data_IF_790575014012
#
_entry.id   IF_790575014012
#
_cell.length_a   1.000
_cell.length_b   1.000
_cell.length_c   1.000
_cell.angle_alpha   90.00
_cell.angle_beta   90.00
_cell.angle_gamma   90.00
#
_symmetry.space_group_name_H-M   'P 1'
#
loop_
_entity.id
_entity.type
_entity.pdbx_description
1 polymer ?
#
# COMPACT_ATOMS: atom_id res chain seq x y z
N UNK A 1 -35.10 -18.20 39.12
CA UNK A 1 -34.88 -18.67 37.72
C UNK A 1 -34.67 -17.98 36.48
N UNK A 2 -33.90 -17.09 36.48
CA UNK A 2 -33.60 -16.47 34.83
C UNK A 2 -31.70 -16.21 35.72
N UNK A 3 -31.14 -17.39 35.01
CA UNK A 3 -29.62 -17.23 34.15
C UNK A 3 -29.58 -16.47 33.09
N UNK A 4 -28.97 -14.84 33.43
CA UNK A 4 -28.63 -13.86 32.41
C UNK A 4 -27.17 -14.83 31.30
N UNK A 5 -27.13 -15.31 30.80
CA UNK A 5 -26.02 -16.13 30.00
C UNK A 5 -25.45 -14.50 29.20
N UNK A 6 -24.39 -13.78 29.34
CA UNK A 6 -23.84 -13.15 28.72
C UNK A 6 -22.99 -13.69 27.54
N UNK A 7 -23.66 -13.78 26.28
CA UNK A 7 -22.65 -14.33 25.15
C UNK A 7 -21.65 -13.52 25.18
N UNK A 8 -20.63 -13.16 25.84
CA UNK A 8 -19.22 -12.92 25.31
C UNK A 8 -19.14 -13.47 23.49
N UNK A 9 -19.22 -12.93 22.57
CA UNK A 9 -18.41 -13.15 21.53
C UNK A 9 -17.29 -13.07 21.32
N UNK A 10 -16.26 -13.91 21.85
CA UNK A 10 -15.36 -14.23 21.72
C UNK A 10 -15.21 -14.01 19.95
N UNK A 11 -15.23 -13.17 19.23
CA UNK A 11 -14.35 -13.05 17.72
C UNK A 11 -12.95 -13.73 18.31
N UNK A 12 -12.97 -15.11 18.26
CA UNK A 12 -11.17 -15.61 18.20
C UNK A 12 -11.60 -15.18 16.66
N UNK A 13 -10.44 -14.32 16.66
CA UNK A 13 -9.93 -13.60 15.27
C UNK A 13 -8.72 -14.75 14.97
N UNK A 14 -8.76 -15.79 14.00
CA UNK A 14 -8.35 -16.96 13.94
C UNK A 14 -6.76 -15.85 13.35
N UNK A 15 -5.96 -16.11 13.91
CA UNK A 15 -4.24 -15.78 13.45
C UNK A 15 -3.52 -15.97 12.42
N UNK A 16 -4.67 -16.65 11.36
CA UNK A 16 -4.14 -17.33 10.48
C UNK A 16 -4.52 -16.18 8.89
N UNK A 17 -5.61 -15.16 8.70
CA UNK A 17 -5.66 -14.55 8.02
C UNK A 17 -4.93 -12.90 8.12
N UNK A 18 -3.95 -13.11 8.73
CA UNK A 18 -3.41 -11.59 9.31
C UNK A 18 -2.03 -11.21 8.34
N UNK A 19 -1.34 -12.04 7.46
CA UNK A 19 -0.01 -12.26 6.60
C UNK A 19 0.09 -12.03 5.59
N UNK A 20 -0.95 -11.29 4.39
CA UNK A 20 -0.49 -11.63 3.25
C UNK A 20 -0.12 -10.00 2.56
N UNK A 21 0.39 -9.04 3.55
CA UNK A 21 0.72 -7.85 3.18
C UNK A 21 1.94 -7.58 2.78
N UNK A 22 3.40 -8.80 2.77
CA UNK A 22 4.75 -8.56 2.63
C UNK A 22 4.93 -8.95 1.21
N UNK A 23 5.59 -8.47 0.43
CA UNK A 23 5.83 -8.67 -0.77
C UNK A 23 6.62 -10.26 -0.45
N UNK A 24 6.99 -10.11 0.29
CA UNK A 24 8.35 -11.67 -0.02
C UNK A 24 7.13 -12.10 1.61
N UNK A 25 6.94 -13.20 1.48
CA UNK A 25 6.06 -14.26 2.78
C UNK A 25 7.08 -14.95 3.03
N UNK A 26 7.25 -15.17 4.67
CA UNK A 26 8.25 -16.00 5.15
C UNK A 26 8.02 -17.63 4.86
N UNK A 27 8.70 -18.21 4.35
CA UNK A 27 8.36 -19.95 4.43
C UNK A 27 7.98 -20.51 5.49
N UNK A 28 8.45 -19.93 6.62
CA UNK A 28 8.33 -20.57 7.67
C UNK A 28 9.89 -20.91 8.58
N UNK A 29 9.94 -21.12 9.61
CA UNK A 29 11.19 -21.73 10.56
C UNK A 29 11.29 -23.18 10.00
N UNK A 30 12.55 -23.55 9.94
CA UNK A 30 12.65 -25.03 9.59
C UNK A 30 12.94 -25.72 8.41
N UNK A 31 12.13 -24.20 7.33
CA UNK A 31 12.17 -25.08 5.63
C UNK A 31 13.09 -23.98 4.77
N UNK A 32 13.73 -24.32 3.75
CA UNK A 32 14.77 -23.96 3.13
C UNK A 32 14.25 -24.28 1.35
N UNK A 33 14.68 -23.48 0.56
CA UNK A 33 14.59 -23.38 -0.74
C UNK A 33 16.02 -24.55 -1.05
N UNK A 34 15.92 -25.57 -2.36
CA UNK A 34 16.58 -26.25 -2.89
C UNK A 34 16.87 -26.53 -4.53
N UNK A 35 17.36 -26.42 -5.36
CA UNK A 35 17.08 -26.35 -7.00
C UNK A 35 17.00 -27.58 -7.09
N UNK A 36 16.06 -28.22 -8.02
CA UNK A 36 14.75 -29.37 -8.62
C UNK A 36 16.07 -29.37 -9.13
N UNK A 37 16.80 -29.05 -10.32
CA UNK A 37 17.81 -29.42 -11.07
C UNK A 37 18.55 -28.41 -10.80
N UNK A 38 20.11 -28.90 -11.94
CA UNK A 38 21.77 -28.70 -11.72
C UNK A 38 21.69 -26.88 -11.15
N UNK A 39 22.09 -26.65 -10.00
CA UNK A 39 22.31 -25.48 -9.56
C UNK A 39 22.78 -24.37 -10.72
N UNK A 40 22.21 -23.45 -10.81
CA UNK A 40 22.81 -22.23 -11.39
C UNK A 40 23.79 -21.59 -10.76
N UNK A 41 25.25 -20.70 -11.03
CA UNK A 41 25.80 -20.34 -10.16
C UNK A 41 25.00 -19.40 -8.95
N UNK A 42 25.42 -20.04 -7.40
CA UNK A 42 24.50 -19.47 -6.82
C UNK A 42 25.15 -17.88 -6.18
N UNK A 43 24.14 -16.77 -6.39
CA UNK A 43 24.51 -15.36 -6.00
C UNK A 43 24.92 -15.29 -4.92
N UNK A 44 25.84 -15.15 -3.75
CA UNK A 44 25.65 -14.96 -2.48
C UNK A 44 26.24 -13.38 -2.43
N UNK A 45 25.34 -12.67 -1.15
CA UNK A 45 25.86 -11.33 -1.83
C UNK A 45 25.94 -10.70 0.22
N UNK A 46 27.06 -9.85 0.57
CA UNK A 46 26.91 -9.45 1.73
C UNK A 46 26.14 -8.97 2.07
N UNK A 47 24.74 -9.05 3.28
CA UNK A 47 23.70 -8.32 3.73
C UNK A 47 23.80 -8.18 5.08
N UNK A 48 23.32 -6.39 5.48
CA UNK A 48 23.65 -6.26 7.18
C UNK A 48 22.57 -6.22 7.30
N UNK A 49 21.30 -6.59 7.09
CA UNK A 49 19.89 -6.90 7.39
C UNK A 49 19.09 -7.53 6.22
N UNK A 50 17.83 -8.50 6.85
CA UNK A 50 17.26 -9.10 6.12
C UNK A 50 16.92 -8.56 5.22
N UNK A 51 16.14 -6.91 5.66
CA UNK A 51 15.78 -5.32 4.41
C UNK A 51 16.74 -5.56 3.44
N UNK A 52 17.87 -5.38 3.26
CA UNK A 52 18.88 -5.11 2.48
C UNK A 52 18.79 -6.55 1.33
N UNK A 53 18.95 -7.72 1.86
CA UNK A 53 18.55 -8.68 1.40
C UNK A 53 16.99 -8.66 0.74
N UNK A 54 16.43 -8.54 1.29
CA UNK A 54 15.10 -8.55 0.23
C UNK A 54 14.96 -7.28 -1.20
N UNK A 55 15.67 -5.92 -0.76
CA UNK A 55 16.31 -5.47 -1.74
C UNK A 55 16.83 -5.81 -3.13
N UNK A 56 18.04 -6.63 -2.68
CA UNK A 56 18.66 -7.63 -3.94
C UNK A 56 17.75 -8.42 -4.77
N UNK A 57 16.98 -8.92 -3.41
CA UNK A 57 16.14 -10.18 -4.42
C UNK A 57 15.04 -9.08 -4.88
N UNK A 58 14.44 -8.06 -4.82
CA UNK A 58 13.48 -6.98 -5.40
C UNK A 58 14.58 -6.46 -6.74
N UNK A 59 15.40 -5.80 -6.87
CA UNK A 59 16.12 -5.36 -8.05
C UNK A 59 16.07 -6.69 -8.68
N UNK A 60 16.69 -8.16 -8.52
CA UNK A 60 16.77 -9.34 -9.50
C UNK A 60 15.81 -9.58 -10.06
N UNK A 61 14.78 -9.41 -9.23
CA UNK A 61 13.29 -9.67 -9.85
C UNK A 61 12.89 -11.49 -9.39
N UNK A 62 14.03 -11.92 -7.79
CA UNK A 62 14.35 -13.13 -7.62
C UNK A 62 12.78 -13.65 -7.02
N UNK A 63 12.07 -14.63 -7.03
CA UNK A 63 10.78 -15.21 -6.81
C UNK A 63 11.12 -15.30 -5.12
N UNK A 64 12.66 -15.71 -4.81
CA UNK A 64 12.91 -16.48 -4.14
C UNK A 64 14.20 -15.58 -3.25
N UNK A 65 14.49 -15.80 -1.70
CA UNK A 65 15.90 -15.30 -1.37
C UNK A 65 15.58 -16.17 0.00
N UNK A 66 16.74 -16.63 0.93
CA UNK A 66 17.42 -16.61 2.07
C UNK A 66 18.27 -15.34 2.63
N UNK A 67 18.15 -15.04 3.70
CA UNK A 67 18.94 -14.38 4.79
C UNK A 67 19.63 -15.35 5.60
N UNK A 68 20.64 -15.50 6.02
CA UNK A 68 21.58 -15.82 6.93
C UNK A 68 21.73 -15.27 8.22
N UNK A 69 21.23 -14.89 9.50
CA UNK A 69 20.83 -14.02 10.49
C UNK A 69 22.07 -13.67 10.87
N UNK A 70 22.94 -14.96 11.41
CA UNK A 70 24.90 -15.26 12.16
C UNK A 70 25.43 -14.67 11.11
N UNK A 71 25.97 -14.89 10.04
CA UNK A 71 27.00 -14.74 9.07
C UNK A 71 26.67 -13.56 7.88
N UNK A 72 25.26 -13.02 8.07
CA UNK A 72 24.34 -11.70 7.45
C UNK A 72 24.71 -12.09 5.83
N UNK A 73 24.57 -13.30 5.47
CA UNK A 73 24.57 -13.22 3.75
C UNK A 73 23.33 -13.52 3.57
N UNK A 74 23.38 -12.70 2.26
CA UNK A 74 22.31 -13.09 1.28
C UNK A 74 22.19 -13.95 0.17
N UNK A 75 21.29 -15.05 0.38
CA UNK A 75 21.50 -16.02 -1.22
C UNK A 75 20.33 -15.17 -1.79
N UNK A 76 20.72 -14.86 -3.11
CA UNK A 76 19.75 -14.26 -3.92
C UNK A 76 19.28 -15.85 -5.30
N UNK A 77 18.13 -16.15 -5.82
CA UNK A 77 17.75 -17.20 -6.28
C UNK A 77 17.71 -16.44 -7.58
N UNK A 78 17.98 -17.31 -9.02
CA UNK A 78 17.78 -16.38 -10.32
C UNK A 78 15.91 -16.32 -10.41
N UNK A 79 15.55 -15.34 -10.98
CA UNK A 79 14.11 -15.47 -11.51
C UNK A 79 13.74 -16.73 -12.51
N UNK A 80 14.74 -17.61 -12.82
CA UNK A 80 14.11 -18.80 -13.79
C UNK A 80 14.64 -20.01 -13.25
N UNK A 81 15.03 -20.01 -11.65
CA UNK A 81 15.62 -20.88 -11.19
C UNK A 81 14.16 -22.20 -10.18
N UNK A 82 13.98 -22.88 -10.59
CA UNK A 82 13.12 -24.10 -10.30
C UNK A 82 13.41 -24.58 -9.22
N UNK A 83 13.17 -24.24 -8.02
CA UNK A 83 13.02 -24.45 -6.26
C UNK A 83 12.03 -25.45 -5.78
N UNK A 84 12.44 -26.17 -4.90
CA UNK A 84 11.99 -27.37 -4.29
C UNK A 84 11.60 -26.41 -2.29
N UNK A 85 10.59 -27.08 -1.94
CA UNK A 85 10.94 -26.67 -0.15
C UNK A 85 11.58 -28.04 0.21
N UNK A 86 12.17 -27.99 0.99
CA UNK A 86 13.30 -28.70 1.65
C UNK A 86 13.16 -28.48 3.10
N UNK A 87 13.30 -29.69 4.10
CA UNK A 87 13.27 -29.19 5.79
C UNK A 87 15.09 -28.63 5.82
N UNK A 88 14.66 -27.52 5.99
CA UNK A 88 16.20 -26.46 6.45
C UNK A 88 16.78 -27.63 7.45
N UNK A 89 18.51 -27.62 6.93
CA UNK A 89 19.61 -27.95 7.88
C UNK A 89 19.78 -26.97 9.15
N UNK A 90 19.68 -25.90 8.52
CA UNK A 90 20.42 -24.36 9.18
C UNK A 90 19.12 -23.50 9.73
N UNK A 91 19.24 -23.61 10.93
CA UNK A 91 17.82 -22.91 11.55
C UNK A 91 18.31 -21.03 11.48
N UNK A 92 19.47 -20.47 11.23
CA UNK A 92 19.75 -19.67 11.04
C UNK A 92 19.72 -19.10 9.71
N UNK A 93 19.12 -19.40 8.63
CA UNK A 93 18.67 -19.49 7.51
C UNK A 93 17.09 -18.90 7.69
N UNK A 94 16.80 -17.85 7.13
CA UNK A 94 15.11 -17.69 6.75
C UNK A 94 15.03 -17.65 5.19
N UNK A 95 14.01 -17.78 4.78
CA UNK A 95 13.55 -17.96 3.28
C UNK A 95 12.47 -17.32 3.35
N UNK A 96 12.39 -16.92 2.24
CA UNK A 96 11.25 -16.14 1.77
C UNK A 96 11.10 -16.02 0.06
N UNK A 97 9.22 -15.73 -0.25
CA UNK A 97 9.01 -16.20 -1.43
C UNK A 97 7.96 -15.13 -1.68
N UNK A 98 8.08 -14.35 -3.43
CA UNK A 98 7.04 -13.82 -3.85
C UNK A 98 5.65 -14.09 -4.05
N UNK A 99 4.80 -13.22 -3.15
CA UNK A 99 3.25 -13.96 -3.26
C UNK A 99 2.81 -13.17 -4.30
N UNK A 100 3.14 -11.48 -4.86
CA UNK A 100 2.60 -11.05 -6.20
C UNK A 100 3.07 -9.98 -6.72
N UNK A 101 2.96 -9.82 -7.66
CA UNK A 101 3.97 -8.66 -8.29
C UNK A 101 3.53 -7.41 -8.05
N UNK A 102 2.60 -7.11 -7.14
CA UNK A 102 2.64 -6.03 -6.94
C UNK A 102 2.77 -5.94 -5.08
N UNK A 103 3.53 -4.67 -4.80
CA UNK A 103 3.73 -4.46 -3.32
C UNK A 103 3.36 -3.43 -2.60
N UNK A 104 2.59 -3.91 -1.86
CA UNK A 104 2.11 -3.09 -0.74
C UNK A 104 3.19 -1.79 -0.20
N UNK A 105 2.55 -0.41 -0.56
CA UNK A 105 3.72 0.01 -0.24
C UNK A 105 3.55 1.07 1.18
N UNK A 106 2.25 1.47 1.37
CA UNK A 106 1.10 2.53 1.89
C UNK A 106 -0.19 1.74 1.96
N UNK A 107 -0.89 2.04 3.49
CA UNK A 107 -2.30 1.59 3.82
C UNK A 107 -2.83 2.46 5.08
N UNK A 108 -3.74 2.86 4.76
CA UNK A 108 -4.34 3.81 5.68
C UNK A 108 -6.21 3.39 5.87
N UNK A 109 -6.43 3.48 7.55
CA UNK A 109 -7.94 3.44 7.12
C UNK A 109 -8.11 4.88 7.87
N UNK A 110 -9.99 5.08 7.23
CA UNK A 110 -10.20 6.14 7.61
C UNK A 110 -10.62 6.34 9.33
N UNK A 111 -10.33 7.30 9.78
CA UNK A 111 -10.65 7.61 11.27
C UNK A 111 -8.87 7.24 12.05
N UNK A 112 -7.84 7.13 11.11
CA UNK A 112 -6.57 6.57 11.70
C UNK A 112 -5.71 7.89 12.01
N UNK A 113 -6.49 8.95 12.07
CA UNK A 113 -6.54 10.85 12.52
C UNK A 113 -4.67 10.98 11.89
N UNK A 114 -4.43 10.26 10.98
CA UNK A 114 -2.65 10.10 10.38
C UNK A 114 -2.97 11.65 9.50
N UNK A 115 -1.53 11.99 9.42
CA UNK A 115 -1.69 13.25 8.58
C UNK A 115 -0.56 12.37 7.05
N UNK A 116 -1.31 12.54 6.10
CA UNK A 116 -1.60 11.35 4.66
C UNK A 116 -0.24 11.74 3.92
N UNK A 117 -0.21 13.24 3.95
CA UNK A 117 0.66 13.90 3.13
C UNK A 117 2.33 13.58 4.04
N UNK A 118 2.21 14.08 5.14
CA UNK A 118 2.81 14.05 6.04
C UNK A 118 3.81 12.36 6.11
N UNK A 119 2.85 11.73 6.16
CA UNK A 119 3.61 10.31 6.51
C UNK A 119 4.07 9.39 4.99
N UNK A 120 3.39 10.31 3.89
CA UNK A 120 3.98 9.34 2.95
C UNK A 120 5.50 9.67 2.68
N UNK A 121 5.83 11.47 2.57
CA UNK A 121 6.89 11.77 1.81
C UNK A 121 7.80 11.85 3.39
N UNK A 122 7.41 11.03 4.52
CA UNK A 122 8.17 11.08 5.54
C UNK A 122 8.60 12.38 5.90
N UNK A 123 8.27 13.24 6.14
CA UNK A 123 7.97 14.85 6.67
C UNK A 123 7.71 14.62 8.45
N UNK A 124 9.04 15.43 8.78
CA UNK A 124 9.22 14.76 10.66
C UNK A 124 9.31 13.34 11.15
N UNK A 125 8.68 12.94 12.13
CA UNK A 125 8.94 11.53 12.53
C UNK A 125 7.53 10.83 12.78
N UNK A 126 7.54 9.38 12.21
CA UNK A 126 6.10 8.83 12.73
C UNK A 126 5.47 9.44 14.06
N UNK A 127 6.42 9.82 14.87
CA UNK A 127 5.63 10.55 15.91
C UNK A 127 4.41 11.52 15.68
N UNK A 128 4.65 12.02 14.94
CA UNK A 128 4.25 13.62 14.50
C UNK A 128 3.21 13.25 13.71
N UNK A 129 3.36 11.82 13.12
CA UNK A 129 1.99 11.68 11.71
C UNK A 129 0.66 11.34 12.24
N UNK A 130 0.47 11.66 13.72
CA UNK A 130 -0.53 10.85 14.07
C UNK A 130 -1.54 9.61 13.63
N UNK A 131 -0.64 8.45 13.73
CA UNK A 131 -0.73 7.19 13.40
C UNK A 131 -0.91 6.70 14.80
N UNK A 132 -2.04 5.63 14.92
CA UNK A 132 -2.60 4.82 16.01
C UNK A 132 -1.02 4.10 16.78
N UNK A 133 -1.19 3.94 17.92
CA UNK A 133 -0.24 2.94 18.42
C UNK A 133 -0.40 1.76 17.79
N UNK A 134 0.94 0.89 17.28
CA UNK A 134 1.17 -0.40 16.76
C UNK A 134 1.30 -1.13 17.98
N UNK A 135 0.81 -1.96 17.50
CA UNK A 135 1.23 -3.38 18.54
C UNK A 135 2.56 -4.20 18.19
N UNK A 136 3.27 -4.23 18.67
CA UNK A 136 5.14 -3.82 18.26
C UNK A 136 4.78 -3.63 16.57
N UNK A 137 4.85 -4.76 15.81
CA UNK A 137 5.29 -4.00 14.51
C UNK A 137 3.74 -4.32 13.57
N UNK A 138 2.69 -3.95 14.06
CA UNK A 138 1.42 -3.79 14.08
C UNK A 138 0.36 -3.00 13.95
N UNK A 139 0.43 -2.14 12.98
CA UNK A 139 -0.35 -1.14 13.23
C UNK A 139 -1.81 -1.13 12.49
N UNK A 140 -3.17 -0.93 13.13
CA UNK A 140 -4.04 -1.52 12.34
C UNK A 140 -4.64 -0.76 11.32
N UNK A 141 -4.49 0.40 11.26
CA UNK A 141 -4.98 1.77 10.71
C UNK A 141 -4.03 2.31 9.71
N UNK A 142 -2.51 1.73 9.32
CA UNK A 142 -1.63 2.61 9.00
C UNK A 142 -0.51 1.35 8.79
N UNK A 143 -0.05 1.71 7.37
CA UNK A 143 1.07 0.81 6.92
C UNK A 143 1.84 1.86 5.72
N UNK A 144 2.83 1.67 6.51
CA UNK A 144 4.11 2.49 5.48
C UNK A 144 5.42 1.67 5.30
N UNK A 145 5.72 1.36 3.79
CA UNK A 145 6.84 0.34 3.61
C UNK A 145 8.34 1.24 3.48
N UNK A 146 9.36 0.91 3.83
CA UNK A 146 10.48 1.90 3.66
C UNK A 146 10.88 1.53 2.28
N UNK A 147 10.48 1.41 0.92
CA UNK A 147 10.36 1.27 0.15
C UNK A 147 9.96 2.51 -0.69
N UNK A 148 9.22 3.35 -0.13
CA UNK A 148 8.70 4.58 -0.31
C UNK A 148 10.12 5.76 0.29
N UNK A 149 10.94 5.80 0.71
CA UNK A 149 12.56 6.06 0.89
C UNK A 149 13.63 6.20 -0.13
N UNK A 150 13.08 5.25 -0.83
CA UNK A 150 13.61 4.75 -1.85
C UNK A 150 13.28 4.87 -3.29
N UNK A 151 11.99 5.66 -3.15
CA UNK A 151 11.12 5.50 -4.67
C UNK A 151 12.24 5.93 -6.38
N UNK A 152 12.92 7.09 -5.88
CA UNK A 152 14.15 6.90 -7.35
C UNK A 152 15.13 6.18 -7.60
N UNK A 153 15.09 4.85 -6.68
CA UNK A 153 16.20 4.13 -6.95
C UNK A 153 15.59 2.65 -7.22
N UNK A 154 14.36 2.59 -7.10
CA UNK A 154 13.45 1.75 -7.79
C UNK A 154 13.22 1.87 -9.60
N UNK A 155 12.81 0.87 -9.96
CA UNK A 155 12.36 0.71 -11.46
C UNK A 155 10.75 0.39 -11.77
N UNK A 156 10.17 1.12 -10.73
CA UNK A 156 8.81 1.25 -10.78
C UNK A 156 8.18 1.43 -12.14
N UNK A 157 7.49 0.45 -13.05
CA UNK A 157 6.77 0.24 -13.94
C UNK A 157 4.92 1.23 -13.85
N UNK A 158 4.67 0.95 -12.94
CA UNK A 158 2.95 1.13 -11.92
C UNK A 158 2.63 0.93 -10.75
N UNK A 159 2.22 2.19 -10.23
CA UNK A 159 1.51 2.50 -9.37
C UNK A 159 0.21 2.24 -9.22
N UNK A 160 -0.20 1.65 -8.20
CA UNK A 160 -2.30 1.39 -7.82
C UNK A 160 -2.63 2.06 -6.99
N UNK A 161 -3.34 2.31 -6.58
CA UNK A 161 -4.49 3.35 -5.54
C UNK A 161 -5.56 2.90 -5.60
N UNK A 162 -5.61 1.94 -4.47
CA UNK A 162 -7.21 1.16 -4.43
C UNK A 162 -8.15 1.57 -2.81
N UNK A 163 -9.04 1.67 -2.71
CA UNK A 163 -10.17 1.79 -1.71
C UNK A 163 -11.03 1.00 -1.59
N UNK A 164 -11.39 0.43 -0.83
CA UNK A 164 -11.67 -0.60 -0.33
C UNK A 164 -13.08 -0.10 0.94
N UNK A 165 -13.98 -0.46 0.70
CA UNK A 165 -15.49 -0.96 1.67
C UNK A 165 -15.32 -2.18 1.81
N UNK A 166 -16.37 -2.50 2.84
CA UNK A 166 -16.67 -3.74 3.68
C UNK A 166 -15.84 -4.62 2.97
N UNK A 167 -14.04 -4.58 2.64
CA UNK A 167 -13.52 -5.80 2.51
C UNK A 167 -12.97 -5.95 1.18
N UNK A 168 -13.68 -5.00 0.17
CA UNK A 168 -14.00 -4.86 -1.32
C UNK A 168 -13.62 -3.61 -2.01
N UNK A 169 -12.83 -3.76 -3.10
CA UNK A 169 -12.40 -2.92 -4.04
C UNK A 169 -13.41 -1.90 -4.73
N UNK A 170 -13.43 -0.71 -4.27
CA UNK A 170 -14.43 0.04 -4.86
C UNK A 170 -14.16 1.50 -6.18
N UNK A 171 -13.05 1.32 -5.51
CA UNK A 171 -12.02 2.26 -6.65
C UNK A 171 -10.92 1.69 -7.01
N UNK A 172 -10.28 1.70 -8.41
CA UNK A 172 -8.59 1.12 -8.51
C UNK A 172 -8.35 2.17 -9.54
N UNK A 173 -7.65 2.72 -9.20
CA UNK A 173 -7.02 3.18 -10.34
C UNK A 173 -5.40 3.06 -10.41
N UNK A 174 -4.89 2.83 -11.70
CA UNK A 174 -3.64 2.67 -12.11
C UNK A 174 -2.81 3.58 -12.71
N UNK A 175 -1.56 3.63 -12.51
CA UNK A 175 -0.82 4.88 -13.34
C UNK A 175 0.73 4.39 -13.79
N UNK A 176 0.35 5.31 -14.57
CA UNK A 176 2.41 4.62 -15.26
C UNK A 176 3.64 5.05 -14.07
N UNK A 177 3.97 4.64 -13.55
CA UNK A 177 5.28 5.06 -11.97
C UNK A 177 6.69 5.16 -12.82
N UNK A 178 6.80 5.08 -14.27
CA UNK A 178 8.28 5.60 -14.80
C UNK A 178 7.98 6.67 -14.58
N UNK A 179 9.75 6.69 -13.94
CA UNK A 179 10.34 8.43 -14.32
C UNK A 179 9.16 9.01 -13.20
N UNK A 180 9.11 8.95 -12.02
CA UNK A 180 7.86 9.58 -11.05
C UNK A 180 8.73 9.62 -10.23
N UNK A 181 7.83 10.87 -9.29
CA UNK A 181 8.48 11.05 -7.91
C UNK A 181 7.90 10.45 -6.78
N UNK A 182 7.27 10.27 -5.44
CA UNK A 182 6.54 9.89 -4.73
C UNK A 182 5.70 10.95 -4.86
N UNK A 183 5.83 12.23 -5.22
CA UNK A 183 4.62 13.09 -5.15
C UNK A 183 4.05 13.43 -6.34
N UNK A 184 4.88 12.90 -7.85
CA UNK A 184 4.33 13.10 -9.13
C UNK A 184 4.00 11.78 -10.07
N UNK A 185 3.65 10.84 -9.26
CA UNK A 185 2.87 9.39 -9.79
C UNK A 185 1.38 9.61 -10.06
N UNK A 186 0.93 10.45 -9.19
CA UNK A 186 -0.34 10.59 -9.10
C UNK A 186 -1.17 11.86 -9.72
N UNK A 187 -1.00 11.82 -11.13
CA UNK A 187 -1.47 12.70 -12.03
C UNK A 187 -1.97 12.69 -13.07
N UNK A 188 -2.81 13.59 -13.16
CA UNK A 188 -3.35 12.66 -14.86
C UNK A 188 -2.95 12.03 -16.03
N UNK A 189 -1.56 12.76 -16.09
CA UNK A 189 -0.81 12.89 -17.32
C UNK A 189 -0.37 11.35 -17.00
N UNK A 190 -0.16 10.58 -15.63
CA UNK A 190 0.03 9.58 -15.45
C UNK A 190 -1.01 8.48 -15.51
N UNK A 191 -2.13 9.08 -15.25
CA UNK A 191 -3.17 7.59 -15.48
C UNK A 191 -3.49 6.91 -16.59
N UNK A 192 -3.29 5.81 -16.09
CA UNK A 192 -3.38 4.53 -17.32
C UNK A 192 -5.22 4.26 -17.22
N UNK A 193 -5.47 3.77 -16.02
CA UNK A 193 -6.90 3.38 -15.78
C UNK A 193 -7.53 4.02 -14.35
N UNK A 194 -9.09 4.32 -14.91
CA UNK A 194 -9.86 4.77 -13.45
C UNK A 194 -11.14 3.61 -13.59
N UNK A 195 -11.92 4.23 -12.38
CA UNK A 195 -13.25 3.69 -12.81
C UNK A 195 -14.39 4.40 -13.41
N UNK A 196 -13.76 5.79 -13.65
CA UNK A 196 -14.54 6.72 -14.39
C UNK A 196 -14.25 6.92 -15.60
N UNK A 197 -15.26 6.74 -16.62
CA UNK A 197 -15.45 7.00 -17.72
C UNK A 197 -14.75 8.34 -18.37
N UNK A 198 -15.15 9.46 -17.74
CA UNK A 198 -14.40 10.87 -18.37
C UNK A 198 -13.64 11.32 -17.57
N UNK A 199 -12.99 10.69 -16.26
CA UNK A 199 -11.59 11.02 -15.43
C UNK A 199 -10.13 11.49 -17.01
N UNK A 200 -10.31 10.24 -17.92
CA UNK A 200 -9.21 10.07 -18.70
C UNK A 200 -9.33 11.81 -20.15
N UNK A 201 -10.72 12.22 -20.05
CA UNK A 201 -10.81 13.11 -21.39
C UNK A 201 -11.24 14.46 -20.81
N UNK A 202 -11.88 14.33 -19.15
CA UNK A 202 -12.53 15.81 -18.82
C UNK A 202 -11.07 17.03 -18.21
N UNK A 203 -11.14 17.94 -17.94
CA UNK A 203 -10.29 18.74 -17.60
C UNK A 203 -9.81 18.10 -16.22
N UNK A 204 -9.19 18.45 -15.69
CA UNK A 204 -9.00 18.76 -13.63
C UNK A 204 -8.07 20.10 -13.71
N UNK A 205 -8.91 20.25 -12.54
CA UNK A 205 -8.76 21.74 -11.70
C UNK A 205 -7.81 21.14 -10.67
N UNK A 206 -7.66 20.33 -10.15
CA UNK A 206 -6.98 19.65 -9.29
C UNK A 206 -6.45 18.16 -9.30
N UNK A 207 -5.49 17.81 -9.96
CA UNK A 207 -5.27 15.86 -9.37
C UNK A 207 -3.77 15.89 -9.28
N UNK A 208 -4.02 15.98 -7.83
CA UNK A 208 -2.08 15.64 -6.35
C UNK A 208 -2.50 14.84 -5.20
N UNK A 209 -1.60 14.47 -4.98
CA UNK A 209 -0.76 14.10 -3.65
C UNK A 209 -1.59 14.94 -2.73
N UNK A 210 -0.75 15.99 -2.72
CA UNK A 210 -0.87 17.69 -1.51
C UNK A 210 -2.42 18.10 -2.09
N UNK A 211 -3.20 17.70 -2.75
CA UNK A 211 -4.18 18.56 -3.04
C UNK A 211 -4.33 20.54 -2.39
N UNK A 212 -5.37 20.34 -2.11
CA UNK A 212 -5.74 22.03 -1.52
C UNK A 212 -5.99 22.20 -0.03
N UNK A 213 -5.50 23.08 -0.02
CA UNK A 213 -5.23 24.17 1.64
C UNK A 213 -5.10 22.54 2.51
N UNK A 214 -3.99 22.22 2.72
CA UNK A 214 -3.31 21.09 3.41
C UNK A 214 -4.13 20.19 4.08
N UNK A 215 -5.98 19.87 3.36
CA UNK A 215 -6.12 19.12 3.70
C UNK A 215 -7.34 18.46 3.27
N UNK A 216 -7.55 19.05 1.94
CA UNK A 216 -7.76 17.55 0.79
C UNK A 216 -6.76 17.04 -0.20
N UNK A 217 -6.37 15.70 0.63
CA UNK A 217 -5.57 14.83 -0.03
C UNK A 217 -5.49 14.10 -1.47
N UNK A 218 -4.97 13.95 -1.87
CA UNK A 218 -5.10 12.88 -2.81
C UNK A 218 -6.46 13.19 -3.91
N UNK A 219 -6.23 14.93 -4.31
CA UNK A 219 -7.30 15.11 -4.50
C UNK A 219 -7.58 15.52 -6.16
N UNK A 220 -8.57 14.98 -6.23
CA UNK A 220 -9.37 14.40 -7.75
C UNK A 220 -10.07 15.32 -8.44
N UNK A 221 -10.23 16.21 -8.61
CA UNK A 221 -11.37 17.72 -8.39
C UNK A 221 -11.25 18.29 -10.11
N UNK A 222 -13.25 18.22 -10.61
CA UNK A 222 -13.00 19.25 -11.99
C UNK A 222 -12.38 20.50 -11.84
N UNK A 223 -14.13 20.82 -10.80
CA UNK A 223 -13.63 22.83 -11.15
C UNK A 223 -14.16 23.17 -9.45
N UNK A 224 -13.99 24.37 -8.96
CA UNK A 224 -14.44 24.76 -7.68
C UNK A 224 -15.88 26.13 -8.34
N UNK A 225 -16.96 25.77 -7.73
CA UNK A 225 -17.76 27.15 -8.06
C UNK A 225 -18.40 27.61 -6.80
N UNK A 226 -18.12 26.90 -5.27
CA UNK A 226 -18.43 27.05 -4.34
C UNK A 226 -19.03 25.25 -3.69
N UNK A 227 -19.18 25.29 -2.36
CA UNK A 227 -19.69 23.77 -2.25
C UNK A 227 -20.46 23.21 -2.84
N UNK A 228 -22.08 24.08 -3.22
CA UNK A 228 -22.80 23.50 -3.67
C UNK A 228 -22.85 22.96 -5.04
N UNK A 229 -21.71 23.34 -5.85
CA UNK A 229 -21.06 23.04 -6.91
C UNK A 229 -19.75 22.20 -7.47
N UNK A 230 -18.98 22.59 -6.55
CA UNK A 230 -17.83 21.09 -6.94
C UNK A 230 -18.18 20.28 -7.02
N UNK A 231 -17.30 19.64 -8.03
CA UNK A 231 -17.18 18.57 -9.09
C UNK A 231 -16.28 18.06 -9.55
N UNK A 232 -16.37 16.32 -8.72
CA UNK A 232 -14.90 15.52 -8.75
C UNK A 232 -15.12 14.09 -8.57
N UNK A 233 -14.11 13.83 -8.30
CA UNK A 233 -14.19 12.13 -8.39
C UNK A 233 -13.48 11.51 -7.12
N UNK A 234 -12.61 12.07 -6.28
CA UNK A 234 -11.80 11.52 -5.26
C UNK A 234 -11.08 12.65 -4.05
N UNK A 235 -11.51 12.58 -3.07
CA UNK A 235 -11.11 13.39 -1.77
C UNK A 235 -10.45 12.79 -0.62
N UNK A 236 -9.61 12.71 -0.09
CA UNK A 236 -9.01 12.11 1.14
C UNK A 236 -9.27 13.41 1.83
N UNK A 237 -10.29 13.56 3.01
CA UNK A 237 -9.78 14.83 3.71
C UNK A 237 -9.13 14.30 5.10
N UNK A 238 -8.34 15.53 5.00
CA UNK A 238 -7.24 15.18 6.41
C UNK A 238 -8.30 16.16 8.28
N UNK A 239 -8.83 16.73 7.30
CA UNK A 239 -10.01 17.59 8.22
C UNK A 239 -10.81 18.39 7.79
N UNK A 240 -11.53 19.25 8.52
CA UNK A 240 -12.76 20.10 8.34
C UNK A 240 -12.57 21.13 7.43
N UNK A 241 -12.42 21.72 6.19
CA UNK A 241 -12.12 22.86 5.81
C UNK A 241 -13.28 23.52 5.74
N UNK A 242 -14.54 23.64 4.69
CA UNK A 242 -15.59 24.28 4.18
C UNK A 242 -16.72 23.98 4.08
N UNK A 243 -16.93 22.91 3.03
CA UNK A 243 -18.24 22.64 3.09
C UNK A 243 -18.47 21.19 3.84
N UNK A 244 -19.49 21.32 3.30
CA UNK A 244 -20.88 20.00 4.26
C UNK A 244 -20.44 18.98 4.14
N UNK A 245 -20.47 18.44 2.77
CA UNK A 245 -19.70 16.70 2.43
C UNK A 245 -18.73 16.58 3.12
N UNK A 246 -17.55 17.74 3.67
CA UNK A 246 -16.30 17.36 4.25
C UNK A 246 -16.77 17.17 5.88
N UNK A 247 -17.67 17.68 5.94
CA UNK A 247 -17.82 17.21 8.25
C UNK A 247 -18.09 15.93 8.30
N UNK A 248 -17.35 15.61 9.07
CA UNK A 248 -17.27 14.30 9.93
C UNK A 248 -16.48 14.14 11.40
N UNK A 249 -16.75 13.22 12.15
CA UNK A 249 -16.08 13.44 13.52
C UNK A 249 -14.66 12.15 13.56
N UNK A 250 -14.91 11.87 12.68
CA UNK A 250 -13.38 11.36 12.07
C UNK A 250 -12.60 11.49 11.24
N UNK A 251 -11.28 11.44 10.60
CA UNK A 251 -10.47 11.98 10.03
C UNK A 251 -9.37 10.86 9.91
N UNK A 252 -8.68 10.53 8.90
CA UNK A 252 -9.08 11.19 7.88
C UNK A 252 -10.29 10.45 7.42
N UNK A 253 -11.06 11.36 5.82
CA UNK A 253 -12.51 10.64 5.38
C UNK A 253 -12.24 10.36 4.15
N UNK A 254 -12.59 9.48 3.66
CA UNK A 254 -11.85 8.95 2.15
C UNK A 254 -13.51 8.63 1.47
N UNK A 255 -13.72 10.01 0.44
CA UNK A 255 -14.60 10.16 -0.47
C UNK A 255 -14.03 9.60 -1.94
N UNK A 256 -15.56 9.35 -2.40
CA UNK A 256 -15.08 8.71 -3.81
C UNK A 256 -16.38 9.26 -4.57
N UNK A 257 -16.49 9.09 -5.96
CA UNK A 257 -17.69 9.09 -6.95
C UNK A 257 -17.52 8.20 -6.63
N UNK A 258 -18.82 7.47 -6.12
CA UNK A 258 -19.81 6.23 -6.45
C UNK A 258 -20.60 5.79 -7.63
N UNK A 259 -20.47 6.84 -8.80
CA UNK A 259 -20.70 6.53 -10.17
C UNK A 259 -19.79 6.29 -10.87
N UNK A 260 -19.90 6.45 -12.33
CA UNK A 260 -18.68 5.76 -13.62
C UNK A 260 -18.29 7.23 -13.92
N UNK A 261 -18.95 8.30 -13.31
CA UNK A 261 -18.16 9.62 -13.81
C UNK A 261 -17.80 10.56 -12.61
N UNK A 262 -17.79 12.01 -12.86
CA UNK A 262 -17.70 12.84 -11.78
C UNK A 262 -19.11 12.99 -10.91
N UNK A 263 -19.13 13.19 -9.56
CA UNK A 263 -20.48 14.23 -8.83
C UNK A 263 -20.32 15.69 -8.61
N UNK A 264 -21.71 15.61 -8.23
CA UNK A 264 -21.63 17.15 -7.27
C UNK A 264 -21.53 16.24 -5.63
N UNK A 265 -20.70 16.80 -5.04
CA UNK A 265 -20.48 16.38 -3.91
C UNK A 265 -21.86 16.61 -2.94
N UNK A 266 -22.22 17.65 -3.02
CA UNK A 266 -23.35 17.79 -2.33
C UNK A 266 -24.75 16.78 -3.09
N UNK A 267 -24.95 16.52 -4.21
CA UNK A 267 -26.07 15.39 -4.20
C UNK A 267 -25.22 13.76 -4.10
N UNK A 268 -24.42 13.61 -3.25
CA UNK A 268 -24.26 12.43 -3.10
C UNK A 268 -23.05 11.71 -3.41
N UNK A 269 -22.19 10.98 -2.62
CA UNK A 269 -20.23 10.13 -2.61
C UNK A 269 -20.45 9.00 -2.26
N UNK A 270 -19.55 8.17 -2.06
CA UNK A 270 -18.99 6.96 -1.85
C UNK A 270 -18.22 7.36 -0.36
N UNK A 271 -18.24 6.79 0.90
CA UNK A 271 -17.40 6.58 1.52
C UNK A 271 -16.63 5.52 1.72
N UNK A 272 -15.18 5.53 1.70
CA UNK A 272 -14.34 4.17 1.19
C UNK A 272 -14.27 4.07 3.41
N UNK A 273 -13.71 2.81 3.52
CA UNK A 273 -12.99 2.49 5.28
C UNK A 273 -11.43 2.78 4.94
N UNK A 274 -11.02 2.22 4.15
CA UNK A 274 -9.44 2.38 3.70
C UNK A 274 -9.15 2.50 2.29
N UNK A 275 -7.41 3.33 2.20
CA UNK A 275 -6.49 3.08 1.02
C UNK A 275 -5.82 2.60 1.56
N UNK A 276 -5.23 1.85 0.32
CA UNK A 276 -3.75 1.31 0.30
C UNK A 276 -3.12 1.73 -1.27
N UNK A 277 -2.02 2.00 -1.30
CA UNK A 277 -1.29 2.14 -2.24
C UNK A 277 -0.25 0.82 -2.72
N UNK A 278 0.09 0.24 -3.93
CA UNK A 278 0.98 -0.49 -4.42
C UNK A 278 1.83 -0.16 -5.65
N UNK A 279 3.16 -0.46 -5.79
CA UNK A 279 3.88 -0.94 -7.02
C UNK A 279 4.12 -1.79 -7.76
N UNK A 280 4.27 -1.86 -8.58
CA UNK A 280 4.82 -3.00 -9.49
C UNK A 280 5.81 -2.31 -10.46
N UNK A 281 7.15 -3.03 -10.45
CA UNK A 281 8.76 -2.83 -10.44
C UNK A 281 8.83 -3.63 -11.79
N UNK A 282 9.31 -3.03 -12.86
CA UNK A 282 9.59 -3.39 -14.46
C UNK A 282 10.05 -4.79 -14.01
N UNK A 283 9.43 -5.87 -15.32
CA UNK A 283 10.18 -6.71 -15.61
C UNK A 283 10.92 -7.06 -16.35
N UNK A 284 12.72 -7.64 -16.43
CA UNK A 284 13.68 -7.52 -17.15
C UNK A 284 13.36 -8.82 -18.27
#
# INVERSE_FOLDING_TARGET
MLLLLILATILTVSSNQEFDEAFYNSLGPGYSYTYLQTPPTEKFYPSRSLLECSLIALNSQSEFFSYNKVNRTCKNYSPKSIMTVSSGQDNNEMSYYRSSEWIKTYAISMGANSLIYDSILKKGHPSTWNVDKCVGSYCPNFFRHPLLDIWNELQIDEVKLVLYKNQSAVVTMVFDGRNTSLESWFTQEKLKSSPWSDLASDATNCFSIVGIDNKRRFYVSHWHEGCPKDLGWLTINEAFLTCDWEKSNYFPKILYSDTTSKIKWEDGYGVADSMAIFIRLRQN
#
